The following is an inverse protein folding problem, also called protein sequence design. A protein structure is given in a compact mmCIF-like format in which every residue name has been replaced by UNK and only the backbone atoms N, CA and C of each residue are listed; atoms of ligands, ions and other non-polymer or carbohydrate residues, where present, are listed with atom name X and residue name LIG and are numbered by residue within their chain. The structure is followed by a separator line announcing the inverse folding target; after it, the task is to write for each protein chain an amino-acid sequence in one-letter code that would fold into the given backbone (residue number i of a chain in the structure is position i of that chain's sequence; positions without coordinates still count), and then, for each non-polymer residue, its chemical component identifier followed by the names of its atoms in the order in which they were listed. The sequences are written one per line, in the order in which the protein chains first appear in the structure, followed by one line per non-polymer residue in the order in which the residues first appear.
data_IF_437033654063
#
_entry.id   IF_437033654063
#
_cell.length_a   1.000
_cell.length_b   1.000
_cell.length_c   1.000
_cell.angle_alpha   90.00
_cell.angle_beta   90.00
_cell.angle_gamma   90.00
#
_symmetry.space_group_name_H-M   'P 1'
#
loop_
_entity.id
_entity.type
_entity.pdbx_description
1 polymer ?
#
# COMPACT_ATOMS: atom_id res chain seq x y z
N UNK A 1 26.52 -0.88 -29.36
CA UNK A 1 26.44 -0.27 -28.13
C UNK A 1 25.42 -1.17 -27.25
N UNK A 2 25.30 -1.71 -26.69
CA UNK A 2 24.20 -2.04 -25.90
C UNK A 2 23.69 -1.17 -24.80
N UNK A 3 22.19 -0.62 -25.24
CA UNK A 3 21.95 0.19 -24.18
C UNK A 3 21.83 -0.30 -22.44
N UNK A 4 22.62 0.15 -21.75
CA UNK A 4 22.48 -0.40 -20.26
C UNK A 4 21.36 0.40 -19.91
N UNK A 5 20.38 -0.84 -19.30
CA UNK A 5 19.34 -0.02 -18.48
C UNK A 5 19.73 0.39 -17.71
N UNK A 6 19.00 1.33 -16.63
CA UNK A 6 19.23 2.16 -15.50
C UNK A 6 18.60 0.93 -14.37
N UNK A 7 19.01 0.66 -13.26
CA UNK A 7 18.86 0.00 -11.92
C UNK A 7 17.54 0.78 -11.82
N UNK A 8 16.78 -0.40 -11.39
CA UNK A 8 15.50 0.39 -11.18
C UNK A 8 13.95 -1.21 -11.89
N UNK A 9 12.84 -0.31 -11.63
CA UNK A 9 11.70 -1.21 -12.56
C UNK A 9 11.04 -0.49 -13.54
N UNK A 10 10.72 -1.28 -14.54
CA UNK A 10 10.40 -1.32 -16.31
C UNK A 10 9.28 -1.67 -16.11
N UNK A 11 8.02 -1.16 -16.45
CA UNK A 11 6.29 -1.31 -16.53
C UNK A 11 5.87 -1.41 -18.00
N UNK A 12 5.61 -2.31 -18.86
CA UNK A 12 4.58 -1.90 -19.60
C UNK A 12 2.94 -2.57 -19.37
N UNK A 13 2.31 -1.50 -19.83
CA UNK A 13 1.00 -1.96 -19.37
C UNK A 13 -0.11 -2.46 -21.26
N UNK A 14 -0.77 -3.32 -20.39
CA UNK A 14 -1.19 -3.74 -21.79
C UNK A 14 -2.78 -4.23 -21.22
N UNK A 15 -4.10 -2.90 -21.58
CA UNK A 15 -4.98 -2.81 -20.92
C UNK A 15 -4.93 -2.61 -19.55
N UNK A 16 -5.61 -3.73 -18.77
CA UNK A 16 -4.96 -3.69 -17.70
C UNK A 16 -4.13 -4.85 -16.85
N UNK A 17 -3.31 -5.77 -17.95
CA UNK A 17 -2.14 -6.18 -17.64
C UNK A 17 -0.87 -5.22 -17.09
N UNK A 18 0.02 -5.38 -16.45
CA UNK A 18 0.84 -4.82 -16.14
C UNK A 18 2.08 -5.69 -15.89
N UNK A 19 2.97 -5.90 -16.81
CA UNK A 19 4.17 -6.74 -17.60
C UNK A 19 5.34 -5.62 -16.58
N UNK A 20 6.13 -6.58 -15.50
CA UNK A 20 6.90 -5.80 -14.85
C UNK A 20 8.60 -6.99 -15.27
N UNK A 21 9.59 -5.33 -15.11
CA UNK A 21 11.35 -5.58 -15.19
C UNK A 21 11.74 -5.14 -14.26
N UNK A 22 12.27 -5.95 -13.45
CA UNK A 22 13.37 -5.67 -12.60
C UNK A 22 14.82 -5.46 -13.17
N UNK A 23 15.75 -4.51 -13.35
CA UNK A 23 16.50 -4.26 -13.81
C UNK A 23 17.75 -4.03 -13.11
N UNK A 24 18.61 -5.12 -13.02
CA UNK A 24 20.27 -5.15 -12.01
C UNK A 24 21.42 -5.43 -12.99
N UNK A 25 22.41 -4.20 -12.99
CA UNK A 25 23.51 -4.33 -13.45
C UNK A 25 22.96 -3.99 -14.95
N UNK A 26 22.25 -3.62 -15.51
CA UNK A 26 21.78 -3.05 -17.10
C UNK A 26 20.90 -4.15 -17.54
N UNK A 27 20.52 -5.49 -16.81
CA UNK A 27 20.07 -6.87 -16.92
C UNK A 27 18.84 -6.85 -16.93
N UNK A 28 17.44 -6.78 -17.73
CA UNK A 28 16.36 -6.86 -17.27
C UNK A 28 15.76 -8.09 -16.98
N UNK A 29 15.05 -8.12 -15.93
CA UNK A 29 14.69 -9.49 -15.74
C UNK A 29 13.10 -9.57 -15.26
N UNK A 30 12.59 -10.43 -15.70
CA UNK A 30 10.56 -10.20 -16.12
C UNK A 30 10.38 -10.80 -14.56
N UNK A 31 9.56 -9.46 -14.12
CA UNK A 31 8.44 -10.32 -12.92
C UNK A 31 7.30 -10.88 -13.05
N UNK A 32 6.54 -11.55 -12.60
CA UNK A 32 5.11 -12.11 -13.07
C UNK A 32 3.88 -11.17 -12.95
N UNK A 33 3.51 -11.32 -13.84
CA UNK A 33 2.63 -10.46 -14.54
C UNK A 33 1.52 -10.03 -13.59
N UNK A 34 0.80 -8.72 -13.19
CA UNK A 34 -0.38 -8.65 -12.44
C UNK A 34 -1.62 -7.41 -12.95
N UNK A 35 -2.13 -7.33 -12.43
CA UNK A 35 -3.16 -6.34 -12.83
C UNK A 35 -3.20 -4.85 -11.91
N UNK A 36 -3.51 -4.03 -12.71
CA UNK A 36 -3.16 -2.58 -11.99
C UNK A 36 -3.76 -2.30 -10.82
N UNK A 37 -5.14 -3.27 -10.88
CA UNK A 37 -6.05 -3.18 -9.72
C UNK A 37 -5.26 -4.57 -8.15
N UNK A 38 -4.87 -5.61 -9.06
CA UNK A 38 -4.13 -6.27 -8.35
C UNK A 38 -3.08 -5.62 -7.39
N UNK A 39 -2.29 -5.25 -8.55
CA UNK A 39 -1.32 -4.10 -7.55
C UNK A 39 -1.09 -3.50 -6.60
N UNK A 40 -2.39 -3.02 -6.98
CA UNK A 40 -2.83 -1.70 -5.51
C UNK A 40 -3.20 -2.45 -4.63
N UNK A 41 -4.31 -3.34 -4.91
CA UNK A 41 -4.78 -3.92 -3.46
C UNK A 41 -3.87 -4.95 -2.92
N UNK A 42 -2.78 -5.18 -3.65
CA UNK A 42 -1.88 -5.90 -2.80
C UNK A 42 -1.13 -5.27 -1.87
N UNK A 43 -0.70 -3.91 -2.09
CA UNK A 43 0.13 -3.19 -1.25
C UNK A 43 -1.18 -2.80 0.20
N UNK A 44 -2.24 -2.94 0.11
CA UNK A 44 -3.01 -2.90 1.57
C UNK A 44 -3.12 -4.19 2.12
N UNK A 45 -2.35 -5.39 1.33
CA UNK A 45 -2.78 -6.73 1.98
C UNK A 45 -0.88 -7.07 2.49
N UNK A 46 0.09 -6.46 2.29
CA UNK A 46 1.47 -6.64 2.16
C UNK A 46 1.45 -6.81 3.87
N UNK A 47 2.46 -7.30 4.31
CA UNK A 47 2.41 -7.98 5.61
C UNK A 47 3.01 -7.19 6.65
N UNK A 48 2.58 -6.74 7.86
CA UNK A 48 2.36 -6.41 8.52
C UNK A 48 3.80 -5.90 9.28
N UNK A 49 4.32 -6.74 9.04
CA UNK A 49 5.98 -6.58 9.32
C UNK A 49 6.87 -5.80 8.91
N UNK A 50 6.74 -5.64 7.20
CA UNK A 50 7.13 -4.76 6.52
C UNK A 50 6.71 -3.18 7.25
N UNK A 51 5.99 -2.82 7.44
CA UNK A 51 5.64 -1.76 7.94
C UNK A 51 6.21 -1.52 9.34
N UNK A 52 5.72 -2.63 10.51
CA UNK A 52 6.74 -2.35 11.81
C UNK A 52 8.18 -1.94 11.53
N UNK A 53 8.81 -2.66 10.52
CA UNK A 53 10.13 -2.43 10.57
C UNK A 53 10.51 -1.21 9.63
N UNK A 54 9.19 -0.47 9.24
CA UNK A 54 9.47 0.90 9.03
C UNK A 54 9.57 1.77 10.11
N UNK A 55 8.09 1.75 10.38
CA UNK A 55 8.17 2.60 11.82
C UNK A 55 9.21 2.20 12.89
N UNK A 56 9.51 1.10 13.04
CA UNK A 56 10.77 1.10 14.07
C UNK A 56 12.00 1.97 13.83
N UNK A 57 12.59 1.80 12.57
CA UNK A 57 13.77 2.83 12.15
C UNK A 57 13.74 3.96 12.64
N UNK A 58 11.54 4.51 12.34
CA UNK A 58 11.33 6.28 11.98
C UNK A 58 11.44 7.02 13.49
N UNK A 59 10.96 5.29 14.21
CA UNK A 59 11.27 5.79 15.76
C UNK A 59 12.30 5.80 16.34
N UNK A 60 13.31 5.28 16.07
CA UNK A 60 14.81 5.15 16.21
C UNK A 60 15.41 6.63 15.95
N UNK A 61 14.78 6.81 14.38
CA UNK A 61 15.64 8.17 14.13
C UNK A 61 15.38 9.69 15.20
N UNK A 62 13.98 9.49 15.58
CA UNK A 62 13.12 10.32 16.27
C UNK A 62 13.64 10.33 17.33
N UNK A 63 14.45 9.42 17.74
CA UNK A 63 15.00 9.03 19.24
C UNK A 63 16.22 9.64 19.25
N UNK A 64 17.10 10.02 18.16
CA UNK A 64 18.42 10.21 17.11
C UNK A 64 18.36 12.06 17.48
N UNK A 65 16.90 12.02 16.86
CA UNK A 65 16.77 13.72 16.67
C UNK A 65 16.73 14.63 17.90
N UNK A 66 15.90 13.56 19.39
CA UNK A 66 15.31 14.40 20.81
C UNK A 66 16.46 14.69 21.57
N UNK A 67 18.05 14.06 20.87
CA UNK A 67 19.39 14.54 22.13
C UNK A 67 19.11 15.47 22.08
N UNK A 68 19.82 16.71 23.46
CA UNK A 68 20.18 17.93 23.86
C UNK A 68 21.75 18.42 22.92
N UNK A 69 21.70 17.73 22.00
CA UNK A 69 23.26 18.12 20.60
C UNK A 69 22.86 17.91 19.32
N UNK A 70 21.40 19.11 19.02
CA UNK A 70 21.02 19.21 17.52
C UNK A 70 21.63 20.49 17.23
N UNK A 71 22.90 20.06 17.08
CA UNK A 71 23.84 21.32 15.99
C UNK A 71 24.65 20.79 15.11
N UNK A 72 25.34 19.72 15.42
CA UNK A 72 26.17 18.93 14.22
C UNK A 72 25.83 17.35 14.43
N UNK A 73 25.51 17.19 12.91
CA UNK A 73 24.88 15.92 12.60
C UNK A 73 26.63 15.23 11.98
N UNK A 74 27.20 14.63 12.00
CA UNK A 74 28.44 13.79 11.82
C UNK A 74 28.26 13.27 10.29
N UNK A 75 29.44 13.00 9.52
CA UNK A 75 29.21 11.94 8.23
C UNK A 75 29.30 10.40 8.80
N UNK A 76 29.50 10.44 9.73
CA UNK A 76 29.50 8.79 10.51
C UNK A 76 27.71 8.30 11.20
N UNK A 77 27.13 9.51 11.34
CA UNK A 77 26.11 9.06 12.07
C UNK A 77 25.26 9.33 10.10
N UNK A 78 25.33 9.81 9.61
CA UNK A 78 24.74 9.79 8.31
C UNK A 78 24.74 8.76 7.55
N UNK A 79 26.06 8.15 7.38
CA UNK A 79 26.35 6.84 7.15
C UNK A 79 25.61 5.65 7.83
N UNK A 80 25.80 5.41 9.01
CA UNK A 80 25.03 4.86 9.69
C UNK A 80 23.39 4.65 9.42
N UNK A 81 22.72 6.06 9.61
CA UNK A 81 21.01 6.01 8.67
C UNK A 81 21.22 5.74 7.59
N UNK A 82 21.60 5.97 6.57
CA UNK A 82 21.68 5.16 5.62
C UNK A 82 21.82 3.48 5.39
N UNK A 83 22.62 3.29 6.18
CA UNK A 83 23.32 1.76 5.84
C UNK A 83 22.04 0.83 6.28
N UNK A 84 21.38 1.03 7.50
CA UNK A 84 20.26 1.26 8.03
C UNK A 84 19.20 0.80 7.72
N UNK A 85 18.78 2.45 6.54
CA UNK A 85 17.46 2.74 6.06
C UNK A 85 17.73 1.05 4.99
N UNK A 86 18.90 0.99 4.27
CA UNK A 86 19.31 0.35 2.79
C UNK A 86 18.44 -1.18 3.69
N UNK A 87 19.14 -1.56 4.85
CA UNK A 87 19.12 -3.24 5.60
C UNK A 87 17.67 -2.89 5.44
N UNK A 88 16.53 -1.91 6.18
CA UNK A 88 15.25 -2.33 6.18
C UNK A 88 14.85 -2.33 4.76
N UNK A 89 15.55 -1.37 3.85
CA UNK A 89 14.56 -1.93 2.44
C UNK A 89 14.99 -3.37 1.98
N UNK A 90 15.74 -3.98 2.15
CA UNK A 90 16.57 -5.32 2.03
C UNK A 90 15.66 -5.97 2.69
N UNK A 91 15.42 -6.15 3.72
CA UNK A 91 14.30 -7.25 5.22
C UNK A 91 12.66 -6.83 4.12
N UNK A 92 12.53 -6.24 3.81
CA UNK A 92 11.30 -5.66 2.97
C UNK A 92 11.14 -6.47 1.66
N UNK A 93 12.41 -6.69 0.95
CA UNK A 93 12.62 -7.03 -0.43
C UNK A 93 12.37 -8.60 -0.27
N UNK A 94 13.06 -9.63 0.62
CA UNK A 94 12.51 -11.05 0.96
C UNK A 94 10.99 -11.08 1.24
N UNK A 95 10.40 -10.45 1.36
CA UNK A 95 8.78 -10.48 1.52
C UNK A 95 7.73 -9.77 0.65
N UNK A 96 8.34 -9.00 -0.21
CA UNK A 96 7.55 -8.17 -1.60
C UNK A 96 9.23 -7.16 -2.14
N UNK A 97 9.39 -8.18 -3.36
CA UNK A 97 10.54 -7.55 -4.41
C UNK A 97 10.11 -6.16 -4.72
N UNK A 98 8.85 -6.09 -4.95
CA UNK A 98 8.65 -4.45 -5.74
C UNK A 98 8.76 -3.51 -4.89
N UNK A 99 8.08 -3.04 -3.94
CA UNK A 99 8.46 -2.55 -2.79
C UNK A 99 9.48 -2.28 -2.25
N UNK A 100 10.12 -3.38 -2.05
CA UNK A 100 11.73 -3.56 -1.25
C UNK A 100 12.82 -3.07 -2.41
N UNK A 101 12.61 -3.43 -3.93
CA UNK A 101 13.10 -2.59 -4.24
C UNK A 101 13.63 -1.40 -4.69
N UNK A 102 12.01 -0.76 -4.98
CA UNK A 102 11.96 0.74 -5.01
C UNK A 102 12.07 1.60 -4.38
N UNK A 103 12.42 0.93 -3.05
CA UNK A 103 12.50 1.82 -1.53
C UNK A 103 14.12 1.34 -1.54
N UNK A 104 14.10 0.83 -1.60
CA UNK A 104 16.22 0.77 -2.12
C UNK A 104 16.93 1.79 -2.81
N UNK A 105 16.19 1.66 -4.33
CA UNK A 105 16.66 2.45 -5.51
C UNK A 105 16.12 3.96 -4.76
N UNK A 106 15.14 4.12 -4.13
CA UNK A 106 14.52 5.60 -4.02
C UNK A 106 15.44 6.16 -3.07
N UNK A 107 16.03 5.38 -1.58
CA UNK A 107 17.27 5.78 -0.77
C UNK A 107 18.92 5.48 -1.32
N UNK A 108 19.28 5.27 -2.49
CA UNK A 108 20.20 5.57 -3.37
C UNK A 108 19.78 6.42 -3.95
N UNK A 109 19.17 6.89 -4.79
CA UNK A 109 18.89 7.85 -5.48
C UNK A 109 19.08 9.44 -4.43
N UNK A 110 17.81 9.60 -3.48
CA UNK A 110 18.55 10.46 -2.59
C UNK A 110 19.31 10.65 -1.94
N UNK A 111 19.87 9.72 -1.77
CA UNK A 111 21.19 10.24 -0.76
C UNK A 111 22.54 10.49 -1.89
N UNK A 112 22.39 10.07 -3.37
CA UNK A 112 23.30 10.53 -4.29
C UNK A 112 23.25 11.57 -5.02
N UNK A 113 22.92 12.98 -4.17
CA UNK A 113 23.47 14.37 -3.97
C UNK A 113 24.95 14.64 -4.06
N UNK A 114 25.01 15.65 -5.26
CA UNK A 114 26.36 16.07 -4.49
C UNK A 114 26.57 17.06 -3.29
N UNK A 115 27.58 16.73 -2.64
CA UNK A 115 28.05 18.09 -1.47
C UNK A 115 27.88 19.06 -2.13
N UNK A 116 27.01 20.27 -1.24
CA UNK A 116 26.89 21.36 -1.54
C UNK A 116 27.94 22.67 -0.50
N UNK A 117 28.68 21.73 0.11
CA UNK A 117 29.56 22.21 1.81
C UNK A 117 28.66 23.01 2.67
N UNK A 118 27.34 23.13 2.84
CA UNK A 118 26.77 23.32 3.45
C UNK A 118 26.59 22.90 4.98
N UNK A 119 26.60 23.32 6.11
CA UNK A 119 26.04 22.77 7.33
C UNK A 119 24.62 22.23 7.21
N UNK A 120 23.71 22.40 6.47
CA UNK A 120 22.63 21.94 6.67
C UNK A 120 22.49 20.28 5.81
N UNK A 121 23.70 19.98 5.10
CA UNK A 121 24.07 19.19 3.64
C UNK A 121 23.21 17.84 4.59
N UNK A 122 23.80 17.19 5.11
CA UNK A 122 23.55 16.18 6.22
C UNK A 122 22.57 15.97 6.92
N UNK A 123 21.89 16.92 7.17
CA UNK A 123 20.20 17.12 7.61
C UNK A 123 19.26 16.73 6.57
N UNK A 124 19.94 17.70 5.16
CA UNK A 124 18.96 17.58 4.07
C UNK A 124 19.14 15.68 3.79
N UNK A 125 20.32 14.95 3.50
CA UNK A 125 20.11 13.55 3.29
C UNK A 125 19.45 12.72 4.18
N UNK A 126 19.64 12.97 5.67
CA UNK A 126 19.00 12.12 6.57
C UNK A 126 17.17 12.29 6.26
N UNK A 127 16.83 13.63 6.10
CA UNK A 127 15.34 14.17 5.73
C UNK A 127 14.92 13.53 4.76
N UNK A 128 15.95 13.48 3.28
CA UNK A 128 15.58 12.97 2.01
C UNK A 128 15.70 11.17 2.75
N UNK A 129 16.41 10.28 3.12
CA UNK A 129 15.48 9.05 3.78
C UNK A 129 14.88 8.47 4.24
N UNK A 130 14.53 9.66 5.57
CA UNK A 130 13.70 9.41 6.15
C UNK A 130 12.22 9.71 5.50
N UNK A 131 12.15 10.83 4.26
CA UNK A 131 10.64 10.72 3.47
C UNK A 131 10.40 9.76 2.44
N UNK A 132 11.69 8.95 1.75
CA UNK A 132 11.78 7.55 0.87
C UNK A 132 11.04 6.76 1.90
N UNK A 133 11.50 6.36 3.04
CA UNK A 133 11.15 5.60 4.50
C UNK A 133 9.69 5.82 4.36
N UNK A 134 8.97 7.00 4.74
CA UNK A 134 7.59 7.14 5.02
C UNK A 134 6.99 7.24 3.40
N UNK A 135 6.97 7.43 2.42
CA UNK A 135 6.31 7.11 1.48
C UNK A 135 5.42 6.09 1.14
N UNK A 136 5.72 4.31 1.97
CA UNK A 136 4.85 3.63 1.71
C UNK A 136 3.57 3.92 2.77
N UNK A 137 4.53 4.42 4.14
CA UNK A 137 3.24 4.68 4.81
C UNK A 137 1.90 5.51 4.52
N UNK A 138 2.65 6.63 4.48
CA UNK A 138 1.20 8.04 3.31
C UNK A 138 0.89 7.02 2.20
N UNK A 139 1.46 6.55 1.21
CA UNK A 139 0.76 6.15 -0.18
C UNK A 139 -0.09 5.17 0.34
N UNK A 140 0.25 4.25 1.34
CA UNK A 140 -1.08 3.08 2.25
C UNK A 140 -2.30 3.94 2.74
N UNK A 141 -2.04 4.68 3.67
CA UNK A 141 -3.13 5.72 4.02
C UNK A 141 -4.26 6.30 2.95
N UNK A 142 -3.28 7.20 2.24
CA UNK A 142 -3.91 7.30 0.47
C UNK A 142 -4.93 6.40 -0.29
N UNK A 143 -4.27 5.25 -0.52
CA UNK A 143 -4.96 4.79 -1.08
C UNK A 143 -5.86 3.98 -0.56
N UNK A 144 -6.39 3.72 1.05
CA UNK A 144 -7.00 2.77 2.00
C UNK A 144 -8.27 4.10 1.91
N UNK A 145 -7.66 5.13 1.69
CA UNK A 145 -8.95 6.38 1.93
C UNK A 145 -9.55 6.87 0.44
N UNK A 146 -8.92 6.48 -0.25
CA UNK A 146 -9.28 6.66 -1.61
C UNK A 146 -10.23 5.41 -1.95
N UNK A 147 -9.75 4.24 -1.54
CA UNK A 147 -10.90 3.08 -2.08
C UNK A 147 -11.67 3.15 -1.32
N UNK A 148 -12.08 3.49 -0.03
CA UNK A 148 -13.17 3.69 0.79
C UNK A 148 -14.19 4.66 -0.21
N UNK A 149 -13.68 5.42 -0.45
CA UNK A 149 -14.71 6.57 -1.13
C UNK A 149 -15.24 6.28 -2.48
N UNK A 150 -14.39 5.00 -2.89
CA UNK A 150 -14.25 4.53 -4.10
C UNK A 150 -16.06 3.57 -4.31
N UNK A 151 -15.77 2.96 -2.78
CA UNK A 151 -16.59 1.80 -2.71
C UNK A 151 -18.32 2.86 -2.62
N UNK A 152 -18.35 3.96 -1.67
CA UNK A 152 -19.37 5.00 -1.95
C UNK A 152 -20.29 5.62 -2.87
N UNK A 153 -19.12 5.20 -4.20
CA UNK A 153 -19.54 6.10 -5.23
C UNK A 153 -19.27 5.27 -6.54
N UNK A 154 -21.00 5.15 -6.92
CA UNK A 154 -20.77 4.43 -8.39
C UNK A 154 -19.97 4.66 -9.47
N UNK A 155 -19.37 5.85 -9.21
CA UNK A 155 -18.39 6.48 -10.46
C UNK A 155 -17.21 6.88 -9.91
N UNK A 156 -16.24 5.76 -9.90
CA UNK A 156 -15.13 6.33 -9.54
C UNK A 156 -14.38 7.96 -10.30
N UNK A 157 -14.89 7.92 -11.56
CA UNK A 157 -14.20 9.36 -12.06
C UNK A 157 -14.63 10.45 -11.27
N UNK A 158 -16.13 10.84 -10.96
CA UNK A 158 -16.41 11.88 -10.61
C UNK A 158 -15.98 12.14 -9.47
N UNK A 159 -16.27 11.12 -8.42
CA UNK A 159 -15.49 11.23 -6.93
C UNK A 159 -13.98 12.00 -7.68
N UNK A 160 -12.80 10.99 -8.57
CA UNK A 160 -12.01 11.27 -8.66
C UNK A 160 -11.64 12.99 -8.68
N UNK A 161 -12.25 13.55 -9.83
CA UNK A 161 -12.38 14.90 -10.42
C UNK A 161 -12.61 15.88 -8.72
N UNK A 162 -13.22 15.59 -7.83
CA UNK A 162 -13.57 16.28 -7.15
C UNK A 162 -12.17 16.28 -6.03
N UNK A 163 -11.55 15.40 -5.76
CA UNK A 163 -10.16 14.49 -5.04
C UNK A 163 -9.21 15.29 -5.62
N UNK A 164 -8.95 15.14 -6.94
CA UNK A 164 -8.12 15.66 -7.36
C UNK A 164 -7.49 17.22 -7.11
N UNK A 165 -8.54 17.93 -6.56
CA UNK A 165 -8.33 19.63 -6.68
C UNK A 165 -7.45 19.92 -5.14
N UNK A 166 -7.79 18.64 -4.22
CA UNK A 166 -6.94 18.36 -3.10
C UNK A 166 -5.59 17.85 -2.66
N UNK A 167 -5.42 16.70 -3.61
CA UNK A 167 -4.24 16.15 -4.16
C UNK A 167 -3.53 16.31 -5.44
N UNK A 168 -3.59 17.40 -5.83
CA UNK A 168 -2.74 18.01 -7.18
C UNK A 168 -1.69 17.42 -7.35
N UNK A 169 -0.36 17.28 -6.04
CA UNK A 169 1.10 16.78 -6.27
C UNK A 169 1.19 15.92 -6.82
N UNK A 170 0.42 14.70 -6.30
CA UNK A 170 0.95 13.31 -6.21
C UNK A 170 0.16 13.16 -7.79
N UNK A 171 -0.70 14.28 -8.50
CA UNK A 171 -0.55 13.71 -9.93
C UNK A 171 -0.09 14.38 -10.72
N UNK A 172 0.69 15.31 -10.34
CA UNK A 172 1.64 16.36 -10.90
C UNK A 172 3.05 15.98 -11.14
N UNK A 173 2.95 14.75 -11.84
CA UNK A 173 4.83 13.42 -12.20
C UNK A 173 4.74 13.70 -13.22
N UNK A 174 6.03 13.64 -13.60
CA UNK A 174 6.92 13.30 -15.15
C UNK A 174 7.08 11.63 -14.78
N UNK A 175 6.54 11.26 -16.00
CA UNK A 175 7.42 9.67 -15.86
C UNK A 175 8.09 9.67 -16.92
N UNK A 176 9.23 8.89 -17.24
CA UNK A 176 10.26 8.57 -17.75
C UNK A 176 9.67 7.32 -18.82
N UNK A 177 9.10 7.40 -20.20
CA UNK A 177 8.97 6.90 -21.32
C UNK A 177 10.27 6.03 -22.44
N UNK A 178 10.27 5.08 -22.18
CA UNK A 178 11.53 3.82 -22.70
C UNK A 178 10.65 3.15 -23.87
N UNK A 179 11.41 2.97 -25.20
CA UNK A 179 11.01 1.69 -25.68
C UNK A 179 12.05 0.72 -25.54
N UNK A 180 11.71 -0.34 -25.06
CA UNK A 180 12.03 -1.88 -24.52
C UNK A 180 11.87 -2.78 -25.57
N UNK A 181 12.50 -3.63 -26.12
CA UNK A 181 12.47 -5.04 -26.63
C UNK A 181 12.31 -6.19 -25.45
N UNK A 182 11.08 -6.57 -25.04
CA UNK A 182 10.54 -7.42 -24.06
C UNK A 182 10.34 -8.36 -24.25
N UNK A 183 10.76 -9.82 -23.95
CA UNK A 183 10.44 -11.08 -24.09
C UNK A 183 8.79 -11.29 -23.99
N UNK A 184 8.15 -12.04 -24.78
CA UNK A 184 7.35 -12.19 -24.73
C UNK A 184 7.31 -13.79 -25.40
N UNK A 185 6.56 -14.40 -24.44
CA UNK A 185 7.00 -15.65 -24.13
C UNK A 185 8.64 -16.40 -24.64
N UNK A 186 8.83 -17.63 -24.91
CA UNK A 186 10.04 -18.04 -25.30
C UNK A 186 11.10 -17.66 -26.06
N UNK A 187 11.03 -17.19 -27.15
CA UNK A 187 11.20 -16.67 -28.45
C UNK A 187 10.90 -15.46 -29.20
N UNK A 188 9.55 -14.91 -29.06
CA UNK A 188 9.60 -13.43 -29.75
C UNK A 188 10.10 -12.36 -28.29
N UNK A 189 10.70 -11.16 -29.65
CA UNK A 189 10.76 -10.15 -28.51
C UNK A 189 10.01 -9.20 -29.31
N UNK A 190 9.51 -8.45 -28.27
CA UNK A 190 8.38 -7.04 -28.96
C UNK A 190 8.85 -5.55 -28.40
N UNK A 191 8.98 -4.64 -29.02
CA UNK A 191 9.42 -3.33 -28.88
C UNK A 191 8.02 -2.45 -28.14
N UNK A 192 8.20 -2.53 -26.96
CA UNK A 192 7.16 -1.94 -26.23
C UNK A 192 7.98 -0.72 -25.27
N UNK A 193 6.27 -0.12 -25.50
CA UNK A 193 6.27 1.45 -24.70
C UNK A 193 6.57 0.71 -23.10
N UNK A 194 7.34 1.45 -22.47
CA UNK A 194 7.58 1.17 -20.96
C UNK A 194 7.89 2.23 -20.33
N UNK A 195 7.67 2.14 -19.08
CA UNK A 195 7.62 3.38 -17.82
C UNK A 195 8.68 2.81 -16.99
N UNK A 196 9.46 3.71 -16.74
CA UNK A 196 10.73 3.48 -15.86
C UNK A 196 10.60 4.22 -14.54
N UNK A 197 10.53 3.18 -13.70
CA UNK A 197 10.66 3.94 -12.05
C UNK A 197 11.71 3.49 -11.07
N UNK A 198 12.04 4.58 -10.62
CA UNK A 198 12.89 3.60 -9.07
C UNK A 198 12.70 5.01 -8.25
N UNK A 199 11.71 5.45 -7.79
CA UNK A 199 11.13 6.19 -6.70
C UNK A 199 9.94 4.93 -6.53
N UNK A 200 9.34 4.61 -5.12
CA UNK A 200 8.55 4.51 -4.85
C UNK A 200 7.10 5.03 -4.64
N UNK A 201 6.85 6.76 -4.60
CA UNK A 201 5.50 7.56 -5.24
C UNK A 201 5.24 7.33 -6.29
N UNK A 202 6.43 7.28 -7.05
CA UNK A 202 5.85 7.49 -8.90
C UNK A 202 5.47 6.53 -9.53
N UNK A 203 5.79 5.17 -9.10
CA UNK A 203 5.51 3.66 -9.31
C UNK A 203 4.02 3.53 -8.96
N UNK A 204 4.01 4.18 -7.41
CA UNK A 204 2.50 4.12 -7.47
C UNK A 204 1.30 4.96 -7.45
N UNK A 205 2.35 6.16 -7.28
CA UNK A 205 0.98 7.08 -8.31
C UNK A 205 1.02 6.59 -9.65
N UNK A 206 1.80 5.92 -10.30
CA UNK A 206 1.24 5.92 -11.73
C UNK A 206 0.22 4.71 -11.86
N UNK A 207 0.42 3.71 -10.85
CA UNK A 207 -0.55 2.41 -11.37
C UNK A 207 -2.40 3.10 -10.18
N UNK A 208 -1.95 4.10 -9.81
CA UNK A 208 -3.25 4.28 -9.08
C UNK A 208 -4.08 5.37 -9.98
N UNK A 209 -3.13 6.34 -11.03
CA UNK A 209 -4.19 7.12 -11.90
C UNK A 209 -4.70 6.52 -12.92
N UNK A 210 -3.58 5.12 -13.60
CA UNK A 210 -4.01 3.91 -14.50
C UNK A 210 -5.51 3.52 -13.80
N UNK A 211 -5.57 3.01 -12.81
CA UNK A 211 -6.56 2.34 -11.60
C UNK A 211 -8.04 2.86 -11.74
N UNK A 212 -7.86 4.47 -12.22
CA UNK A 212 -8.97 5.68 -11.83
C UNK A 212 -9.44 5.26 -13.27
N UNK A 213 -8.59 5.80 -14.11
CA UNK A 213 -8.53 5.53 -15.65
C UNK A 213 -9.49 4.53 -16.42
N UNK A 214 -9.44 3.60 -15.32
CA UNK A 214 -9.98 2.12 -16.06
C UNK A 214 -11.40 2.28 -15.06
N UNK A 215 -11.88 2.85 -14.81
CA UNK A 215 -12.90 3.17 -13.84
C UNK A 215 -13.75 2.30 -13.05
N UNK A 216 -13.23 1.31 -12.74
CA UNK A 216 -13.21 0.03 -12.36
C UNK A 216 -13.97 0.06 -11.06
N UNK A 217 -15.20 -0.36 -10.52
CA UNK A 217 -15.99 -0.35 -9.21
C UNK A 217 -14.90 -1.00 -8.10
N UNK A 218 -15.12 -0.44 -7.46
CA UNK A 218 -14.42 -1.50 -5.76
C UNK A 218 -15.81 -1.57 -5.39
N UNK A 219 -15.21 -2.74 -4.13
CA UNK A 219 -15.75 -3.34 -3.46
C UNK A 219 -15.40 -3.68 -2.22
N UNK A 220 -16.09 -4.08 -1.04
CA UNK A 220 -15.10 -4.61 0.50
C UNK A 220 -16.13 -5.83 0.37
N UNK A 221 -15.01 -6.81 0.56
CA UNK A 221 -15.76 -8.38 0.40
C UNK A 221 -16.50 -8.22 1.97
N UNK A 222 -17.66 -9.26 1.83
CA UNK A 222 -18.42 -9.27 2.86
C UNK A 222 -17.89 -10.56 3.46
N UNK A 223 -17.39 -11.24 3.05
CA UNK A 223 -16.77 -12.35 4.13
C UNK A 223 -15.95 -11.76 4.71
N UNK A 224 -14.42 -11.45 4.29
CA UNK A 224 -13.17 -10.80 4.75
C UNK A 224 -12.88 -9.25 5.04
N UNK A 225 -14.16 -8.85 4.48
CA UNK A 225 -13.50 -7.55 4.49
C UNK A 225 -12.79 -6.52 3.45
N UNK A 226 -11.95 -7.42 3.02
CA UNK A 226 -10.65 -6.61 2.01
C UNK A 226 -11.41 -6.10 0.74
N UNK A 227 -10.47 -5.11 0.71
CA UNK A 227 -11.17 -4.30 -0.95
C UNK A 227 -11.15 -5.59 -2.21
N UNK A 228 -11.71 -5.57 -2.81
CA UNK A 228 -11.44 -5.97 -4.71
C UNK A 228 -11.95 -5.39 -5.39
N UNK A 229 -11.68 -6.08 -6.73
CA UNK A 229 -12.27 -5.32 -7.76
C UNK A 229 -13.48 -6.41 -8.45
N UNK A 230 -14.69 -6.12 -9.62
CA UNK A 230 -15.51 -7.40 -9.22
C UNK A 230 -14.70 -7.60 -10.45
N UNK A 231 -14.95 -8.89 -11.08
CA UNK A 231 -14.51 -9.39 -12.63
C UNK A 231 -15.84 -9.15 -13.55
N UNK A 232 -16.97 -9.00 -12.60
CA UNK A 232 -18.30 -8.83 -13.66
C UNK A 232 -18.96 -7.83 -13.69
N UNK A 233 -19.38 -7.06 -14.51
CA UNK A 233 -20.70 -6.12 -13.93
C UNK A 233 -21.64 -6.46 -13.25
N UNK A 234 -22.04 -7.65 -12.96
CA UNK A 234 -23.37 -7.79 -11.36
C UNK A 234 -22.54 -8.12 -10.71
N UNK A 235 -23.62 -7.74 -9.50
CA UNK A 235 -23.16 -6.95 -7.97
C UNK A 235 -22.60 -8.48 -7.51
N UNK A 236 -21.61 -8.03 -7.59
CA UNK A 236 -20.83 -9.07 -6.63
C UNK A 236 -20.15 -8.95 -5.22
N UNK A 237 -20.64 -9.48 -4.04
CA UNK A 237 -20.43 -9.59 -2.37
C UNK A 237 -19.36 -9.71 -1.76
N UNK A 238 -18.75 -10.88 -2.80
CA UNK A 238 -17.45 -11.80 -2.19
C UNK A 238 -16.38 -11.84 -3.34
N UNK A 239 -14.99 -11.63 -2.65
CA UNK A 239 -13.77 -11.55 -3.40
C UNK A 239 -13.50 -13.33 -3.90
N UNK A 240 -12.63 -13.31 -4.91
CA UNK A 240 -12.12 -14.60 -4.93
C UNK A 240 -11.00 -15.69 -4.34
N UNK A 241 -10.29 -14.56 -3.33
CA UNK A 241 -9.90 -15.11 -2.56
C UNK A 241 -9.86 -16.23 -1.70
N UNK A 242 -8.82 -17.05 -1.49
CA UNK A 242 -8.98 -18.08 -1.00
C UNK A 242 -8.50 -18.17 0.64
N UNK A 243 -9.66 -18.17 1.38
CA UNK A 243 -9.24 -18.02 2.87
C UNK A 243 -9.42 -19.30 3.52
N UNK A 244 -9.56 -20.50 3.45
CA UNK A 244 -9.32 -21.87 3.79
C UNK A 244 -8.20 -22.64 3.43
N UNK A 245 -7.91 -23.47 4.54
CA UNK A 245 -6.56 -24.43 4.11
C UNK A 245 -6.90 -25.92 3.04
N UNK A 246 -8.64 -26.17 2.89
CA UNK A 246 -9.27 -26.86 2.03
C UNK A 246 -9.34 -25.72 0.48
N UNK A 247 -8.90 -24.63 -0.01
CA UNK A 247 -8.39 -24.03 -0.89
C UNK A 247 -9.90 -23.01 -1.54
N UNK A 248 -10.93 -23.14 -0.62
CA UNK A 248 -12.36 -22.79 -0.71
C UNK A 248 -12.24 -20.98 -0.87
N UNK A 249 -12.58 -20.45 -1.12
CA UNK A 249 -12.95 -18.64 -1.83
C UNK A 249 -13.63 -18.50 -0.80
N UNK A 250 -14.04 -17.05 -0.94
CA UNK A 250 -15.10 -15.76 0.10
C UNK A 250 -16.50 -16.23 -0.43
N UNK A 251 -16.09 -16.17 -2.32
CA UNK A 251 -16.97 -16.26 -3.07
C UNK A 251 -17.83 -17.79 -2.89
N UNK A 252 -17.28 -18.85 -2.11
CA UNK A 252 -17.69 -20.53 -2.75
C UNK A 252 -18.64 -20.63 -0.97
N UNK A 253 -17.90 -20.22 0.58
CA UNK A 253 -18.15 -20.16 1.38
C UNK A 253 -19.37 -19.25 2.35
N UNK A 254 -18.97 -17.88 1.72
CA UNK A 254 -19.89 -16.90 2.20
C UNK A 254 -20.97 -16.64 2.37
N UNK A 255 -22.03 -16.96 1.15
CA UNK A 255 -23.18 -17.07 0.78
C UNK A 255 -24.12 -18.24 1.56
N UNK A 256 -23.29 -19.27 1.84
CA UNK A 256 -23.53 -20.49 3.01
C UNK A 256 -23.40 -20.36 4.41
N UNK A 257 -22.38 -19.60 5.24
CA UNK A 257 -22.68 -18.87 6.03
C UNK A 257 -23.77 -17.82 6.19
N UNK A 258 -23.28 -16.75 5.71
CA UNK A 258 -24.06 -15.90 5.58
C UNK A 258 -25.88 -15.96 5.62
N UNK A 259 -26.21 -17.09 4.77
CA UNK A 259 -27.65 -18.01 4.88
C UNK A 259 -27.78 -18.47 6.89
N UNK A 260 -26.90 -19.23 7.10
CA UNK A 260 -26.98 -20.02 8.09
C UNK A 260 -27.40 -18.75 9.06
N UNK A 261 -26.27 -17.51 9.00
CA UNK A 261 -26.80 -16.73 10.24
C UNK A 261 -27.83 -15.98 10.28
N UNK A 262 -28.25 -15.66 8.58
CA UNK A 262 -29.35 -14.77 8.73
C UNK A 262 -30.95 -15.71 9.25
N UNK A 263 -30.57 -17.15 8.76
CA UNK A 263 -31.59 -17.53 9.60
C UNK A 263 -32.13 -17.70 11.16
N UNK A 264 -30.63 -17.32 11.79
CA UNK A 264 -31.05 -17.26 13.50
C UNK A 264 -31.19 -15.68 13.41
N UNK A 265 -31.29 -14.77 12.78
CA UNK A 265 -31.06 -13.36 12.86
C UNK A 265 -30.04 -13.14 13.43
N UNK A 266 -29.44 -13.04 13.15
CA UNK A 266 -27.71 -12.63 13.58
C UNK A 266 -27.36 -11.36 13.99
N UNK A 267 -27.53 -10.39 15.19
CA UNK A 267 -27.57 -9.47 15.14
C UNK A 267 -25.68 -8.88 15.34
N UNK A 268 -25.17 -9.67 15.48
CA UNK A 268 -23.51 -9.72 15.76
C UNK A 268 -22.67 -9.15 14.50
N UNK A 269 -23.25 -9.56 13.06
CA UNK A 269 -22.70 -8.76 11.94
C UNK A 269 -23.31 -7.58 11.92
N UNK A 270 -24.35 -7.05 12.36
CA UNK A 270 -24.90 -5.81 11.58
C UNK A 270 -24.12 -4.75 13.13
N UNK A 271 -23.60 -5.63 14.17
CA UNK A 271 -23.05 -5.08 15.04
C UNK A 271 -21.61 -4.58 14.59
N UNK A 272 -21.07 -5.66 14.29
CA UNK A 272 -19.48 -5.50 13.43
C UNK A 272 -19.95 -3.80 12.33
N UNK A 273 -20.56 -3.91 11.36
CA UNK A 273 -20.46 -3.09 10.47
C UNK A 273 -21.32 -1.62 11.26
N UNK A 274 -21.74 -1.38 12.37
CA UNK A 274 -21.64 -0.37 13.27
C UNK A 274 -20.69 0.06 13.80
N UNK A 275 -19.94 -0.83 14.39
CA UNK A 275 -18.90 -0.44 14.91
C UNK A 275 -17.39 -0.18 13.95
N UNK A 276 -17.57 -0.87 12.87
CA UNK A 276 -16.69 -0.59 11.79
C UNK A 276 -16.98 0.98 11.28
N UNK A 277 -17.99 1.58 10.94
CA UNK A 277 -18.64 2.45 10.14
C UNK A 277 -18.29 3.83 11.71
N UNK A 278 -17.79 3.31 13.03
CA UNK A 278 -18.09 4.75 14.33
C UNK A 278 -16.40 4.28 14.08
N UNK A 279 -15.44 3.45 14.26
CA UNK A 279 -14.21 3.50 14.19
C UNK A 279 -13.51 4.43 13.05
N UNK A 280 -13.91 4.12 11.67
CA UNK A 280 -13.64 5.01 10.80
C UNK A 280 -13.98 6.53 11.00
N UNK A 281 -15.25 6.61 11.21
CA UNK A 281 -15.45 8.74 11.66
C UNK A 281 -14.50 8.62 12.83
N UNK A 282 -13.85 8.01 13.75
CA UNK A 282 -12.79 8.39 14.63
C UNK A 282 -11.77 8.66 13.94
N UNK A 283 -11.12 7.78 13.05
CA UNK A 283 -9.98 7.91 12.17
C UNK A 283 -10.15 9.57 12.01
N UNK A 284 -11.21 9.41 10.27
CA UNK A 284 -11.38 10.42 9.33
C UNK A 284 -11.92 11.93 10.47
N UNK A 285 -11.83 11.84 11.89
CA UNK A 285 -11.78 13.45 12.38
C UNK A 285 -10.47 13.60 13.03
N UNK A 286 -10.00 12.48 13.37
CA UNK A 286 -8.67 12.60 13.73
C UNK A 286 -7.86 13.27 12.55
N UNK A 287 -7.68 12.98 11.28
CA UNK A 287 -6.70 13.20 10.33
C UNK A 287 -6.24 14.23 10.28
N UNK A 288 -7.32 15.21 10.48
CA UNK A 288 -7.41 16.80 10.17
C UNK A 288 -7.01 17.79 11.29
N UNK A 289 -6.49 17.04 12.40
CA UNK A 289 -6.15 17.29 13.66
C UNK A 289 -4.54 17.61 13.75
N UNK A 290 -3.69 18.54 13.94
CA UNK A 290 -2.61 18.53 14.72
C UNK A 290 -2.32 17.43 15.42
N UNK A 291 -0.91 17.33 15.34
CA UNK A 291 -0.36 16.80 16.94
C UNK A 291 -1.12 17.27 18.23
N UNK A 292 -1.29 16.81 19.20
CA UNK A 292 -1.71 17.24 20.57
C UNK A 292 -2.97 17.67 20.37
N UNK A 293 -3.73 18.26 19.13
CA UNK A 293 -5.48 18.22 19.03
C UNK A 293 -5.81 16.71 18.96
N UNK A 294 -5.09 15.28 19.01
CA UNK A 294 -5.86 14.41 19.31
C UNK A 294 -6.96 14.42 20.68
N UNK A 295 -8.07 13.97 21.00
CA UNK A 295 -8.72 13.12 21.78
C UNK A 295 -8.84 11.57 21.93
N UNK A 296 -9.39 11.47 22.88
CA UNK A 296 -9.61 9.62 23.17
C UNK A 296 -10.93 9.27 21.72
N UNK A 297 -11.54 10.25 21.47
CA UNK A 297 -12.24 10.22 20.50
C UNK A 297 -12.13 10.23 19.13
N UNK A 298 -10.86 10.47 18.86
CA UNK A 298 -10.05 10.22 17.61
C UNK A 298 -8.79 9.22 17.32
N UNK A 299 -8.80 8.44 16.57
CA UNK A 299 -7.97 7.47 16.08
C UNK A 299 -6.94 7.44 15.42
N UNK A 300 -5.79 7.28 15.22
CA UNK A 300 -4.57 7.60 14.07
C UNK A 300 -4.88 6.40 13.36
N UNK A 301 -4.05 6.61 12.07
CA UNK A 301 -4.31 5.23 11.09
C UNK A 301 -3.97 4.04 11.28
N UNK A 302 -2.83 4.16 12.23
CA UNK A 302 -2.22 2.78 12.05
C UNK A 302 -3.30 1.99 13.80
N UNK A 303 -3.81 2.86 14.99
CA UNK A 303 -4.63 2.37 15.33
C UNK A 303 -6.28 1.71 14.35
N UNK A 304 -6.38 3.08 14.06
CA UNK A 304 -7.58 2.12 13.00
C UNK A 304 -7.29 0.80 12.41
N UNK A 305 -6.23 0.86 11.06
CA UNK A 305 -5.93 -0.25 10.49
C UNK A 305 -5.95 -1.27 11.32
N UNK A 306 -4.90 -1.06 12.49
CA UNK A 306 -4.50 -2.61 13.58
C UNK A 306 -6.11 -3.00 14.06
N UNK A 307 -6.85 -2.02 14.70
CA UNK A 307 -8.00 -2.49 14.63
C UNK A 307 -9.03 -3.31 13.57
N UNK A 308 -8.63 -2.56 12.88
CA UNK A 308 -9.42 -3.51 11.56
C UNK A 308 -9.01 -4.63 11.42
N UNK A 309 -7.98 -5.35 10.89
CA UNK A 309 -7.06 -6.46 10.79
C UNK A 309 -7.78 -7.43 11.61
N UNK A 310 -7.59 -6.83 13.06
CA UNK A 310 -8.34 -7.60 14.07
C UNK A 310 -9.58 -8.02 14.31
N UNK A 311 -10.33 -6.97 13.76
CA UNK A 311 -11.94 -7.42 13.61
C UNK A 311 -12.24 -7.82 12.45
N UNK A 312 -11.46 -8.08 10.65
CA UNK A 312 -11.44 -8.59 10.44
C UNK A 312 -11.62 -10.24 10.40
N UNK A 313 -10.17 -10.47 11.37
CA UNK A 313 -9.98 -11.42 11.31
C UNK A 313 -10.83 -12.58 12.57
N UNK A 314 -11.20 -11.70 13.34
CA UNK A 314 -12.63 -12.38 14.20
C UNK A 314 -14.20 -12.61 13.46
N UNK A 315 -13.99 -11.62 12.61
CA UNK A 315 -15.23 -11.73 11.84
C UNK A 315 -15.13 -12.94 10.44
N UNK A 316 -13.85 -13.25 10.31
CA UNK A 316 -13.93 -14.78 9.56
C UNK A 316 -13.81 -15.84 10.13
N UNK A 317 -13.20 -16.05 11.72
CA UNK A 317 -12.62 -16.86 12.77
C UNK A 317 -14.63 -17.52 13.22
N UNK A 318 -15.60 -15.63 13.52
CA UNK A 318 -16.84 -16.40 13.45
C UNK A 318 -17.76 -16.82 12.86
N UNK A 319 -17.54 -16.36 11.16
CA UNK A 319 -18.16 -17.00 10.04
C UNK A 319 -18.12 -18.31 10.36
N UNK A 320 -16.46 -19.17 10.58
CA UNK A 320 -16.04 -20.23 10.47
C UNK A 320 -16.24 -20.79 11.59
N UNK A 321 -17.16 -19.99 12.66
CA UNK A 321 -17.42 -20.87 13.86
C UNK A 321 -16.37 -21.11 14.66
N UNK A 322 -15.43 -20.80 14.08
CA UNK A 322 -13.91 -20.63 15.11
C UNK A 322 -14.18 -20.10 16.96
N UNK A 323 -14.90 -19.05 17.02
CA UNK A 323 -14.97 -18.72 17.80
C UNK A 323 -16.90 -18.61 18.11
N UNK A 324 -17.11 -18.12 19.47
CA UNK A 324 -18.21 -18.06 19.98
C UNK A 324 -18.86 -16.28 19.80
N UNK A 325 -19.95 -15.91 19.90
CA UNK A 325 -20.28 -14.53 19.75
C UNK A 325 -20.21 -13.77 20.34
N UNK A 326 -20.06 -14.12 21.77
CA UNK A 326 -19.34 -13.51 23.07
C UNK A 326 -17.99 -12.89 22.47
N UNK A 327 -16.99 -13.78 22.48
CA UNK A 327 -15.47 -13.48 22.12
C UNK A 327 -15.68 -13.30 20.59
N UNK A 328 -16.57 -12.97 19.70
CA UNK A 328 -16.62 -12.22 18.90
C UNK A 328 -16.92 -10.61 18.83
N UNK A 329 -17.57 -10.52 19.92
CA UNK A 329 -18.37 -9.25 19.85
C UNK A 329 -17.10 -8.37 21.11
N UNK A 330 -16.35 -8.88 21.80
CA UNK A 330 -15.31 -8.59 22.63
C UNK A 330 -14.29 -7.80 21.69
N UNK A 331 -13.75 -9.42 20.48
CA UNK A 331 -12.88 -8.81 19.87
C UNK A 331 -13.23 -7.52 18.53
N UNK A 332 -14.33 -7.27 18.72
CA UNK A 332 -14.57 -6.14 17.10
C UNK A 332 -14.62 -4.66 18.40
N UNK A 333 -15.01 -4.77 19.90
CA UNK A 333 -15.00 -3.58 20.65
C UNK A 333 -13.58 -3.53 21.35
N UNK A 334 -12.13 -4.02 21.48
CA UNK A 334 -11.36 -3.68 21.68
C UNK A 334 -10.87 -2.80 20.83
#
# INVERSE_FOLDING_TARGET
MSATYKNGIYVALDSNTVHRYLCHHGALSPLADTTVDEELISMLATNSSNYEHICDYISTLSELEGGENFGIISEEQVTEVIDKALEVAAAIMENDDIMGELLYADILNTTNIPDDGTANFFLQLMNNVNDALKSPLYFRELLYRILHKCEQYDNVHKWFTECVLTETELFRRSYQMEYINRPIGSAEMRLSETYFFNRFDDYYAFMLLHFIQLGKPVRSCQCCGRFFVPKTKKITLYCDRVITSDGKTCKQIAPKLIQKFKKQQDTLLAEYDRVKNRNYKRFERGEWKLPGEHTEKDMTFEQYTAWLMQAQAARKAYLCGEISGEEFTENIHK
#
